data_IF_711356093929
#
_entry.id   IF_711356093929
#
_cell.length_a   1.000
_cell.length_b   1.000
_cell.length_c   1.000
_cell.angle_alpha   90.00
_cell.angle_beta   90.00
_cell.angle_gamma   90.00
#
_symmetry.space_group_name_H-M   'P 1'
#
loop_
_entity.id
_entity.type
_entity.pdbx_description
1 polymer ?
#
# COMPACT_ATOMS: atom_id res chain seq x y z
N UNK A 1 -9.36 34.71 25.93
CA UNK A 1 -9.53 34.22 24.68
C UNK A 1 -8.31 32.95 25.15
N UNK A 2 -9.14 31.48 25.30
CA UNK A 2 -7.81 30.23 25.57
C UNK A 2 -7.92 29.38 23.87
N UNK A 3 -6.10 30.03 23.68
CA UNK A 3 -5.63 28.96 22.67
C UNK A 3 -5.77 27.70 23.44
N UNK A 4 -6.96 26.77 22.72
CA UNK A 4 -6.94 25.55 22.62
C UNK A 4 -5.65 25.19 21.82
N UNK A 5 -4.55 24.89 22.60
CA UNK A 5 -3.60 23.66 22.39
C UNK A 5 -4.46 22.34 22.16
N UNK A 6 -4.85 22.03 20.71
CA UNK A 6 -4.88 20.71 20.01
C UNK A 6 -4.26 20.09 21.11
N UNK A 7 -4.40 19.43 21.70
CA UNK A 7 -3.82 17.64 22.11
C UNK A 7 -3.25 17.27 21.41
N UNK A 8 -1.83 17.32 21.55
CA UNK A 8 -0.66 16.92 20.33
C UNK A 8 -0.63 15.97 19.81
N UNK A 9 -0.81 15.62 18.06
CA UNK A 9 -0.15 13.93 17.96
C UNK A 9 0.71 13.30 18.91
N UNK A 10 0.70 12.04 19.28
CA UNK A 10 0.82 11.24 19.82
C UNK A 10 2.63 11.53 19.33
N UNK A 11 3.46 11.48 20.76
CA UNK A 11 5.18 11.50 20.78
C UNK A 11 5.58 10.20 20.34
N UNK A 12 4.83 9.08 20.91
CA UNK A 12 5.50 7.68 20.30
C UNK A 12 5.24 7.03 18.65
N UNK A 13 5.71 7.21 18.22
CA UNK A 13 5.42 6.37 16.94
C UNK A 13 4.74 4.81 16.68
N UNK A 14 4.65 4.75 15.84
CA UNK A 14 3.19 3.64 15.48
C UNK A 14 4.09 2.45 15.52
N UNK A 15 3.22 1.03 16.19
CA UNK A 15 3.97 0.26 15.53
C UNK A 15 3.96 -0.40 14.07
N UNK A 16 4.71 -1.40 13.67
CA UNK A 16 4.82 -1.34 12.43
C UNK A 16 3.61 -2.74 11.74
N UNK A 17 3.10 -3.48 13.18
CA UNK A 17 2.49 -4.58 12.88
C UNK A 17 0.90 -4.50 12.95
N UNK A 18 0.17 -3.33 12.53
CA UNK A 18 -1.43 -3.34 12.58
C UNK A 18 -1.50 -2.12 11.48
N UNK A 19 -1.84 -3.00 10.75
CA UNK A 19 -2.57 -2.86 8.90
C UNK A 19 -3.37 -3.04 8.61
N UNK A 20 -4.21 -2.71 7.57
CA UNK A 20 -5.10 -3.74 6.73
C UNK A 20 -5.27 -2.49 5.30
N UNK A 21 -5.25 -3.72 4.04
CA UNK A 21 -5.43 -2.99 2.76
C UNK A 21 -7.14 -2.91 2.45
N UNK A 22 -7.57 -2.42 1.98
CA UNK A 22 -9.12 -2.27 1.81
C UNK A 22 -9.13 -1.97 -0.04
N UNK A 23 -9.99 -2.62 -0.29
CA UNK A 23 -10.35 -2.35 -1.97
C UNK A 23 -11.40 -1.44 -2.00
N UNK A 24 -11.74 -0.84 -3.44
CA UNK A 24 -12.77 0.00 -3.45
C UNK A 24 -14.16 -0.59 -3.03
N UNK A 25 -14.60 -1.62 -3.11
CA UNK A 25 -15.71 -1.91 -2.66
C UNK A 25 -15.74 -2.45 -0.74
N UNK A 26 -14.78 -1.66 -0.29
CA UNK A 26 -14.78 -1.85 1.27
C UNK A 26 -14.42 -3.38 1.71
N UNK A 27 -13.89 -4.29 1.04
CA UNK A 27 -13.29 -5.33 1.13
C UNK A 27 -12.41 -5.23 1.70
N UNK A 28 -12.05 -5.99 2.71
CA UNK A 28 -10.74 -6.39 3.43
C UNK A 28 -10.00 -7.39 2.88
N UNK A 29 -8.60 -6.45 2.45
CA UNK A 29 -7.70 -7.70 2.01
C UNK A 29 -7.23 -8.60 2.97
N UNK A 30 -8.18 -9.73 3.53
CA UNK A 30 -7.71 -10.94 4.59
C UNK A 30 -6.06 -11.44 4.22
N UNK A 31 -5.54 -12.00 5.57
CA UNK A 31 -4.32 -12.38 5.49
C UNK A 31 -2.94 -11.80 5.17
N UNK A 32 -2.66 -10.70 4.90
CA UNK A 32 -1.60 -10.01 4.64
C UNK A 32 -0.86 -9.75 5.84
N UNK A 33 0.43 -10.41 5.61
CA UNK A 33 1.37 -10.44 6.93
C UNK A 33 2.50 -9.78 6.17
N UNK A 34 2.54 -9.14 5.08
CA UNK A 34 3.46 -7.94 4.85
C UNK A 34 2.90 -6.97 3.84
N UNK A 35 3.22 -5.93 3.75
CA UNK A 35 2.88 -4.99 3.03
C UNK A 35 4.40 -4.07 2.48
N UNK A 36 5.08 -4.24 1.55
CA UNK A 36 6.20 -3.68 0.94
C UNK A 36 6.64 -2.21 1.18
N UNK A 37 7.30 -1.48 1.28
CA UNK A 37 7.53 0.33 1.17
C UNK A 37 7.07 1.01 0.03
N UNK A 38 6.26 1.74 0.52
CA UNK A 38 5.65 3.10 -0.60
C UNK A 38 7.05 3.97 -0.28
N UNK A 39 7.24 3.88 -1.96
CA UNK A 39 8.32 4.75 -1.95
C UNK A 39 7.83 5.73 -3.07
N UNK A 40 8.30 7.42 -3.18
CA UNK A 40 8.18 7.57 -4.97
C UNK A 40 9.44 8.72 -4.75
N UNK A 41 10.21 8.50 -6.12
CA UNK A 41 11.05 8.96 -6.31
C UNK A 41 11.35 10.12 -7.40
N UNK A 42 11.47 11.27 -6.84
CA UNK A 42 11.91 12.16 -8.15
C UNK A 42 12.94 12.77 -8.68
N UNK A 43 13.28 12.55 -10.01
CA UNK A 43 14.73 12.67 -10.74
C UNK A 43 15.09 14.25 -10.58
N UNK A 44 16.46 14.18 -10.19
CA UNK A 44 16.98 15.74 -9.94
C UNK A 44 17.42 15.89 -11.60
N UNK A 45 17.01 17.25 -12.12
CA UNK A 45 17.56 17.88 -13.20
C UNK A 45 18.22 19.07 -13.06
N UNK A 46 19.92 18.65 -13.46
CA UNK A 46 20.91 19.67 -12.62
C UNK A 46 21.42 20.68 -14.09
N UNK A 47 21.25 21.70 -13.89
CA UNK A 47 21.69 22.48 -15.32
C UNK A 47 22.96 23.61 -14.60
N UNK A 48 23.58 23.73 -15.19
CA UNK A 48 24.91 25.48 -15.10
C UNK A 48 24.71 26.10 -16.76
N UNK A 49 24.44 27.15 -16.09
CA UNK A 49 24.45 28.46 -16.82
C UNK A 49 26.23 28.59 -17.10
N UNK A 50 26.19 29.19 -17.94
CA UNK A 50 27.52 29.80 -18.28
C UNK A 50 27.88 30.77 -18.09
N UNK A 51 29.28 31.31 -17.32
CA UNK A 51 29.83 32.26 -16.60
C UNK A 51 29.24 32.21 -14.98
N UNK A 52 28.66 31.16 -14.59
CA UNK A 52 28.41 31.31 -12.59
C UNK A 52 29.14 30.84 -12.37
N UNK A 53 29.61 30.39 -10.84
CA UNK A 53 30.35 30.23 -9.94
C UNK A 53 30.32 28.55 -9.95
N UNK A 54 30.82 27.86 -8.94
CA UNK A 54 30.92 26.37 -8.94
C UNK A 54 29.88 25.78 -8.16
N UNK A 55 28.86 26.52 -8.43
CA UNK A 55 27.65 25.33 -7.86
C UNK A 55 26.22 25.18 -8.85
N UNK A 56 25.82 24.17 -8.98
CA UNK A 56 24.68 23.76 -10.13
C UNK A 56 23.51 24.40 -9.42
N UNK A 57 22.36 24.90 -10.38
CA UNK A 57 21.13 24.86 -10.43
C UNK A 57 20.21 23.47 -10.39
N UNK A 58 19.48 23.00 -9.49
CA UNK A 58 18.81 21.72 -9.59
C UNK A 58 17.22 22.02 -9.46
N UNK A 59 16.67 21.17 -10.58
CA UNK A 59 14.84 21.48 -10.74
C UNK A 59 14.67 19.97 -10.40
N UNK A 60 13.14 19.76 -10.68
CA UNK A 60 13.06 18.41 -10.10
C UNK A 60 12.33 17.82 -11.48
N UNK A 61 12.64 16.79 -11.97
CA UNK A 61 12.21 16.01 -12.84
C UNK A 61 11.24 15.30 -12.77
N UNK A 62 11.42 13.89 -13.80
CA UNK A 62 9.69 13.26 -13.32
C UNK A 62 9.97 12.03 -12.30
N UNK A 63 8.70 12.20 -11.88
CA UNK A 63 8.72 11.44 -10.65
C UNK A 63 7.90 10.31 -10.73
N UNK A 64 8.57 9.18 -9.98
CA UNK A 64 7.99 7.41 -10.07
C UNK A 64 7.44 7.09 -8.91
N UNK A 65 6.71 6.56 -8.65
CA UNK A 65 6.28 5.62 -7.88
C UNK A 65 6.93 3.97 -7.95
N UNK A 66 7.50 3.22 -6.77
CA UNK A 66 7.90 2.17 -6.91
C UNK A 66 6.83 1.24 -6.25
N UNK A 67 6.91 0.22 -7.16
CA UNK A 67 5.93 -0.90 -6.56
C UNK A 67 6.14 -1.62 -5.44
N UNK A 68 4.59 -1.92 -5.08
CA UNK A 68 4.35 -2.80 -3.86
C UNK A 68 4.25 -3.73 -3.58
N UNK A 69 5.06 -5.00 -2.90
CA UNK A 69 4.94 -5.85 -2.67
C UNK A 69 4.42 -6.02 -1.01
N UNK A 70 2.91 -7.20 -1.65
CA UNK A 70 2.24 -8.05 -0.73
C UNK A 70 2.66 -9.32 -0.52
N UNK A 71 2.12 -9.75 1.02
CA UNK A 71 3.12 -11.09 1.32
C UNK A 71 2.04 -11.79 1.99
N UNK A 72 1.18 -12.69 1.83
CA UNK A 72 0.41 -13.11 2.69
C UNK A 72 0.30 -15.15 2.83
N UNK A 73 0.08 -15.34 3.98
CA UNK A 73 0.18 -16.89 3.98
C UNK A 73 -1.12 -17.41 2.43
N UNK A 74 -0.06 -18.70 2.12
CA UNK A 74 -1.03 -19.59 1.09
C UNK A 74 -2.42 -20.23 1.72
N UNK A 75 -3.22 -19.74 0.89
CA UNK A 75 -4.42 -20.05 1.65
C UNK A 75 -5.67 -20.70 0.58
N UNK A 76 -7.23 -21.26 0.78
CA UNK A 76 -8.25 -21.57 -0.07
C UNK A 76 -8.74 -20.53 -0.70
N UNK A 77 -8.27 -18.62 -0.69
CA UNK A 77 -9.24 -18.06 -0.52
C UNK A 77 -7.92 -17.31 -2.03
N UNK A 78 -8.97 -17.62 -3.39
CA UNK A 78 -8.58 -17.32 -5.03
C UNK A 78 -8.56 -15.44 -5.41
N UNK A 79 -8.74 -14.88 -3.82
CA UNK A 79 -8.44 -13.67 -4.35
C UNK A 79 -7.60 -12.69 -4.91
N UNK A 80 -6.05 -12.96 -4.63
CA UNK A 80 -4.66 -12.84 -5.21
C UNK A 80 -4.56 -13.60 -6.69
N UNK A 81 -5.21 -14.69 -6.91
CA UNK A 81 -4.88 -15.67 -7.84
C UNK A 81 -6.28 -14.91 -9.28
N UNK A 82 -6.99 -14.84 -8.50
CA UNK A 82 -8.02 -14.06 -9.54
C UNK A 82 -7.24 -12.25 -9.91
N UNK A 83 -7.45 -12.00 -9.25
CA UNK A 83 -6.80 -10.63 -9.60
C UNK A 83 -5.27 -10.36 -10.54
N UNK A 84 -4.89 -11.14 -10.21
CA UNK A 84 -3.42 -11.74 -11.01
C UNK A 84 -3.79 -12.20 -12.37
N UNK A 85 -4.73 -13.02 -12.61
CA UNK A 85 -5.17 -13.64 -13.77
C UNK A 85 -6.05 -12.28 -14.62
N UNK A 86 -6.73 -11.57 -13.75
CA UNK A 86 -7.47 -10.59 -14.91
C UNK A 86 -6.44 -9.87 -15.75
N UNK A 87 -4.64 -9.71 -15.19
CA UNK A 87 -3.71 -8.59 -16.36
C UNK A 87 -3.51 -10.02 -17.45
N UNK A 88 -3.39 -11.32 -16.88
CA UNK A 88 -2.64 -12.29 -18.05
C UNK A 88 -3.53 -13.30 -17.82
N UNK A 89 -4.79 -13.80 -18.66
CA UNK A 89 -5.22 -15.61 -18.46
C UNK A 89 -4.72 -16.65 -19.75
N UNK A 90 -4.05 -17.49 -19.05
CA UNK A 90 -4.37 -18.30 -19.74
C UNK A 90 -5.32 -18.51 -21.26
N UNK A 91 -6.75 -18.40 -20.56
CA UNK A 91 -7.40 -18.66 -21.84
C UNK A 91 -7.18 -17.79 -22.87
N UNK A 92 -6.31 -16.62 -23.33
CA UNK A 92 -6.07 -16.02 -24.21
C UNK A 92 -6.68 -14.51 -23.61
N UNK A 93 -6.31 -13.61 -24.09
CA UNK A 93 -6.55 -11.98 -24.29
C UNK A 93 -7.98 -11.02 -24.14
N UNK A 94 -8.82 -12.00 -24.67
CA UNK A 94 -9.85 -11.75 -24.72
C UNK A 94 -10.96 -11.18 -23.74
N UNK A 95 -10.44 -11.83 -22.35
CA UNK A 95 -10.99 -11.14 -20.97
C UNK A 95 -10.04 -10.13 -20.29
N UNK A 96 -9.69 -10.08 -20.84
CA UNK A 96 -8.31 -8.45 -20.16
C UNK A 96 -9.65 -7.22 -20.79
N UNK A 97 -10.02 -6.84 -19.09
CA UNK A 97 -10.72 -5.35 -19.55
C UNK A 97 -9.80 -4.38 -18.87
N UNK A 98 -9.47 -3.70 -19.44
CA UNK A 98 -8.25 -2.45 -18.55
C UNK A 98 -9.29 -1.84 -17.60
N UNK A 99 -10.36 -1.74 -17.60
CA UNK A 99 -11.14 -1.07 -16.49
C UNK A 99 -11.58 -2.07 -15.43
N UNK A 100 -11.12 -3.22 -15.11
CA UNK A 100 -11.52 -3.69 -13.91
C UNK A 100 -10.33 -4.66 -13.37
N UNK A 101 -8.84 -4.68 -13.90
CA UNK A 101 -7.74 -5.10 -13.58
C UNK A 101 -7.08 -4.14 -12.37
N UNK A 102 -7.53 -2.90 -12.89
CA UNK A 102 -6.88 -1.30 -12.05
C UNK A 102 -7.74 -1.42 -11.12
N UNK A 103 -7.57 -1.40 -9.44
CA UNK A 103 -7.96 -1.09 -8.60
C UNK A 103 -7.59 0.17 -7.72
N UNK A 104 -9.07 0.61 -7.26
CA UNK A 104 -8.06 1.81 -6.05
C UNK A 104 -8.42 0.76 -4.95
N UNK A 105 -6.79 1.03 -3.81
CA UNK A 105 -6.59 0.08 -2.99
C UNK A 105 -6.99 1.26 -1.93
N UNK A 106 -7.02 1.57 -0.61
CA UNK A 106 -6.88 1.62 0.68
C UNK A 106 -6.18 1.43 1.58
N UNK A 107 -4.73 1.89 2.07
CA UNK A 107 -3.80 1.16 3.30
C UNK A 107 -4.52 2.08 4.94
N UNK A 108 -4.66 1.52 5.30
CA UNK A 108 -5.29 1.47 6.24
C UNK A 108 -4.14 1.56 7.85
N UNK A 109 -3.26 2.76 8.60
CA UNK A 109 -2.59 2.11 9.57
C UNK A 109 -3.50 2.17 10.91
N UNK A 110 -3.31 1.34 12.00
CA UNK A 110 -4.21 1.09 13.33
C UNK A 110 -3.15 1.40 13.92
N UNK A 111 -4.04 1.64 15.36
CA UNK A 111 -3.22 2.18 16.59
C UNK A 111 -3.74 0.78 16.95
N UNK A 112 -2.61 0.88 18.65
CA UNK A 112 -2.93 -0.53 19.57
C UNK A 112 -4.27 -0.77 19.43
N UNK A 113 -5.49 -0.09 19.82
CA UNK A 113 -6.67 -0.68 20.05
C UNK A 113 -7.38 -0.69 18.92
N UNK A 114 -6.66 -0.74 17.69
CA UNK A 114 -7.55 -1.19 16.30
C UNK A 114 -7.88 -0.23 15.63
N UNK A 115 -7.84 1.79 16.07
CA UNK A 115 -8.61 2.90 15.52
C UNK A 115 -8.31 2.74 14.07
N UNK A 116 -8.31 3.39 13.09
CA UNK A 116 -7.85 4.16 11.90
C UNK A 116 -6.70 4.99 12.17
N UNK A 117 -5.44 4.99 12.36
CA UNK A 117 -4.53 6.65 12.71
C UNK A 117 -4.66 7.41 11.20
N UNK A 118 -4.14 6.53 10.11
CA UNK A 118 -3.86 7.03 9.03
C UNK A 118 -4.28 6.71 8.28
N UNK A 119 -4.61 7.04 6.77
CA UNK A 119 -5.00 6.31 5.24
C UNK A 119 -4.62 6.18 4.95
N UNK A 120 -3.93 5.38 3.67
CA UNK A 120 -3.26 6.39 2.12
C UNK A 120 -3.82 5.22 1.11
N UNK A 121 -4.91 6.30 0.23
CA UNK A 121 -5.57 5.99 -0.94
C UNK A 121 -4.35 5.66 -1.82
N UNK A 122 -4.05 4.65 -2.47
CA UNK A 122 -2.78 3.98 -3.79
C UNK A 122 -3.70 3.77 -4.91
N UNK A 123 -3.51 4.48 -6.09
CA UNK A 123 -4.49 4.87 -7.12
C UNK A 123 -3.81 3.83 -8.42
N UNK A 124 -5.04 3.81 -9.19
CA UNK A 124 -4.34 2.90 -10.32
C UNK A 124 -3.46 1.25 -10.23
N UNK A 125 -4.11 0.84 -9.42
CA UNK A 125 -3.18 -0.57 -8.35
C UNK A 125 -3.53 -1.68 -9.40
N UNK A 126 -2.12 -2.11 -10.10
CA UNK A 126 -2.53 -3.55 -10.81
C UNK A 126 -1.62 -4.79 -10.57
N UNK A 127 -1.51 -5.95 -10.74
CA UNK A 127 -0.85 -6.73 -10.85
C UNK A 127 0.42 -6.95 -11.58
N UNK A 128 1.59 -7.02 -11.55
CA UNK A 128 2.66 -7.25 -11.99
C UNK A 128 3.87 -8.63 -12.30
N UNK A 129 3.52 -9.01 -10.93
CA UNK A 129 4.14 -10.13 -10.70
C UNK A 129 3.55 -10.99 -9.82
N UNK A 130 3.26 -12.33 -9.52
CA UNK A 130 2.46 -13.34 -8.93
C UNK A 130 3.01 -14.30 -8.35
N UNK A 131 3.61 -14.75 -7.55
CA UNK A 131 4.23 -16.18 -7.20
C UNK A 131 3.06 -16.97 -6.14
N UNK A 132 2.59 -17.63 -7.21
CA UNK A 132 1.54 -18.36 -6.71
C UNK A 132 1.83 -19.26 -5.14
N UNK A 133 3.25 -19.95 -5.27
CA UNK A 133 3.75 -21.03 -4.45
C UNK A 133 5.05 -20.76 -3.96
N UNK A 134 5.74 -20.69 -3.15
CA UNK A 134 7.22 -20.24 -3.00
C UNK A 134 7.77 -21.59 -3.40
N UNK A 135 9.23 -21.89 -3.32
CA UNK A 135 10.19 -23.02 -3.09
C UNK A 135 9.53 -23.92 -2.17
N UNK A 136 9.26 -25.10 -2.61
CA UNK A 136 8.45 -26.24 -1.71
C UNK A 136 10.01 -27.30 -1.22
N UNK A 137 10.14 -27.31 0.11
CA UNK A 137 10.76 -28.28 0.77
C UNK A 137 10.70 -29.37 1.43
N UNK A 138 10.66 -30.68 1.52
CA UNK A 138 9.62 -31.41 2.35
C UNK A 138 10.86 -31.39 3.70
N UNK A 139 12.30 -31.05 3.77
CA UNK A 139 12.49 -30.78 4.87
C UNK A 139 12.58 -29.39 5.41
N UNK A 140 12.11 -28.29 5.02
CA UNK A 140 11.69 -27.24 5.35
C UNK A 140 10.78 -26.46 6.57
N UNK A 141 10.73 -26.34 7.43
CA UNK A 141 9.86 -25.95 8.51
C UNK A 141 9.12 -24.07 8.37
N UNK A 142 9.00 -23.87 6.77
CA UNK A 142 8.57 -22.56 6.82
C UNK A 142 7.24 -22.70 6.11
N UNK A 143 6.35 -21.46 6.31
CA UNK A 143 5.02 -21.19 6.39
C UNK A 143 5.00 -20.55 5.16
N UNK A 144 4.03 -21.41 3.99
CA UNK A 144 4.53 -21.11 2.44
C UNK A 144 3.78 -19.70 2.25
N UNK A 145 4.29 -18.76 1.66
CA UNK A 145 3.78 -17.33 1.36
C UNK A 145 3.77 -17.14 -0.04
N UNK A 146 2.70 -16.55 -0.25
CA UNK A 146 1.96 -16.21 -2.13
C UNK A 146 2.48 -14.68 -1.59
N UNK A 147 2.89 -14.13 -3.18
CA UNK A 147 3.52 -12.78 -3.13
C UNK A 147 2.61 -12.23 -4.38
N UNK A 148 2.47 -10.87 -4.36
CA UNK A 148 1.79 -10.21 -5.00
C UNK A 148 2.91 -8.71 -4.90
N UNK A 149 3.54 -8.27 -6.31
CA UNK A 149 3.71 -7.18 -6.78
C UNK A 149 2.81 -6.21 -7.38
N UNK A 150 2.23 -4.90 -6.37
CA UNK A 150 1.76 -4.03 -7.40
C UNK A 150 1.91 -2.87 -7.59
N UNK A 151 2.14 -3.13 -9.07
CA UNK A 151 2.01 -2.07 -9.77
C UNK A 151 1.32 -0.62 -9.62
N UNK A 152 1.23 0.79 -9.31
CA UNK A 152 0.49 2.13 -9.36
C UNK A 152 0.85 2.77 -9.72
N UNK A 153 0.13 4.08 -9.84
CA UNK A 153 -0.18 5.07 -10.70
C UNK A 153 0.92 6.41 -9.73
N UNK A 154 0.12 5.99 -8.53
CA UNK A 154 0.53 7.28 -7.48
C UNK A 154 -0.23 7.04 -6.12
N UNK A 155 0.10 7.52 -4.92
CA UNK A 155 -0.86 7.68 -3.84
C UNK A 155 -0.76 8.87 -2.99
N UNK A 156 -1.60 8.87 -2.09
CA UNK A 156 -1.92 10.25 -1.66
C UNK A 156 -2.58 9.98 0.28
N UNK A 157 -2.34 10.62 1.49
CA UNK A 157 -2.79 10.68 2.39
C UNK A 157 -4.09 11.26 2.58
N UNK A 158 -4.94 10.79 3.35
CA UNK A 158 -5.76 11.13 3.87
C UNK A 158 -5.95 12.09 4.76
N UNK A 159 -6.03 13.62 4.07
CA UNK A 159 -6.20 14.43 5.15
C UNK A 159 -7.20 14.60 6.60
N UNK A 160 -8.57 14.03 5.94
CA UNK A 160 -9.46 13.99 6.81
C UNK A 160 -9.33 12.56 7.66
N UNK A 161 -8.68 11.68 7.79
CA UNK A 161 -8.35 11.08 8.99
C UNK A 161 -7.11 11.70 10.05
N UNK A 162 -8.51 11.71 11.06
CA UNK A 162 -7.37 12.26 12.26
C UNK A 162 -6.76 10.82 13.41
N UNK A 163 -6.37 11.72 13.76
CA UNK A 163 -6.11 10.19 15.09
C UNK A 163 -6.99 10.68 16.10
N UNK A 164 -8.26 9.27 16.63
CA UNK A 164 -8.58 9.07 17.49
C UNK A 164 -8.38 9.57 18.71
N UNK A 165 -9.08 10.41 19.24
CA UNK A 165 -8.75 10.55 20.99
C UNK A 165 -9.03 9.05 21.70
N UNK A 166 -8.39 8.94 22.99
CA UNK A 166 -8.33 8.25 23.78
C UNK A 166 -9.56 7.73 24.44
N UNK A 167 -10.93 8.61 24.42
CA UNK A 167 -12.03 8.34 25.06
C UNK A 167 -13.35 8.35 23.65
N UNK A 168 -12.58 8.25 22.34
CA UNK A 168 -13.42 7.66 21.24
C UNK A 168 -13.89 6.27 21.23
N UNK A 169 -14.41 6.07 20.76
CA UNK A 169 -15.68 4.65 21.04
C UNK A 169 -14.76 3.80 19.79
N UNK A 170 -13.95 2.71 20.38
CA UNK A 170 -13.70 1.60 19.41
C UNK A 170 -14.52 0.53 18.21
N UNK A 171 -14.35 1.09 17.13
CA UNK A 171 -15.26 0.39 16.25
C UNK A 171 -15.49 -0.99 16.54
N UNK A 172 -16.86 -1.65 16.53
CA UNK A 172 -16.87 -3.02 16.45
C UNK A 172 -15.71 -3.69 15.16
N UNK A 173 -14.55 -4.89 15.45
CA UNK A 173 -14.45 -5.30 14.18
C UNK A 173 -15.69 -6.27 14.03
N UNK A 174 -16.24 -6.07 12.64
CA UNK A 174 -17.33 -6.83 12.08
C UNK A 174 -16.46 -8.32 11.54
N UNK A 175 -15.97 -9.25 12.52
CA UNK A 175 -15.66 -10.90 12.17
C UNK A 175 -16.69 -11.01 11.62
N UNK A 176 -16.51 -11.74 10.28
CA UNK A 176 -17.25 -12.19 9.59
C UNK A 176 -16.31 -13.04 9.12
#
# INVERSE_FOLDING_TARGET
MANGFTKSARQTPYSTFKFRLVDTNNKVLFGLSKIGAMRRTTEVVKHRSGGQNSFEHKSWGKSTFDAITLERGVTQDRDFETWAQMVASWSGDASTNIAQFKRELTLEFLNERGQVVMRYFLHGCWVSEYTALPELDANGNHIALETLKVELEGWERDPATIEPGDDDPVPAVAVE
#
